data_IF_714805197173
#
_entry.id   IF_714805197173
#
_cell.length_a   1.000
_cell.length_b   1.000
_cell.length_c   1.000
_cell.angle_alpha   90.00
_cell.angle_beta   90.00
_cell.angle_gamma   90.00
#
_symmetry.space_group_name_H-M   'P 1'
#
loop_
_entity.id
_entity.type
_entity.pdbx_description
1 polymer ?
#
# COMPACT_ATOMS: atom_id res chain seq x y z
N UNK A 1 -6.80 -13.18 -6.45
CA UNK A 1 -6.84 -14.51 -6.43
C UNK A 1 -6.79 -15.00 -4.89
N UNK A 2 -6.69 -16.49 -4.71
CA UNK A 2 -6.71 -16.50 -3.45
C UNK A 2 -5.10 -16.33 -2.54
N UNK A 3 -5.35 -17.11 -1.24
CA UNK A 3 -4.00 -17.18 -0.40
C UNK A 3 -3.22 -18.12 -1.28
N UNK A 4 -1.70 -17.20 -1.21
CA UNK A 4 -0.59 -18.17 -1.77
C UNK A 4 -0.77 -18.22 -3.54
N UNK A 5 -1.48 -17.66 -4.22
CA UNK A 5 -1.93 -17.19 -5.35
C UNK A 5 -0.25 -16.06 -6.09
N UNK A 6 0.43 -15.86 -5.40
CA UNK A 6 1.54 -14.99 -5.76
C UNK A 6 1.43 -13.52 -5.67
N UNK A 7 0.06 -12.85 -5.41
CA UNK A 7 -0.29 -11.37 -5.16
C UNK A 7 0.84 -10.76 -4.96
N UNK A 8 1.40 -10.79 -3.94
CA UNK A 8 2.67 -9.71 -3.37
C UNK A 8 3.80 -9.89 -4.22
N UNK A 9 4.36 -11.10 -4.64
CA UNK A 9 5.12 -11.34 -4.96
C UNK A 9 4.93 -10.44 -6.63
N UNK A 10 4.09 -10.39 -7.02
CA UNK A 10 3.73 -10.04 -8.24
C UNK A 10 3.34 -7.80 -8.27
N UNK A 11 2.94 -7.81 -7.08
CA UNK A 11 2.88 -6.37 -7.00
C UNK A 11 3.83 -5.89 -6.43
N UNK A 12 4.99 -6.29 -5.89
CA UNK A 12 6.14 -6.04 -5.58
C UNK A 12 7.29 -5.70 -6.59
N UNK A 13 6.77 -7.02 -7.66
CA UNK A 13 7.80 -6.97 -8.84
C UNK A 13 7.25 -5.08 -9.62
N UNK A 14 5.88 -5.17 -9.64
CA UNK A 14 5.72 -3.93 -10.60
C UNK A 14 6.32 -2.98 -9.91
N UNK A 15 6.15 -2.99 -8.18
CA UNK A 15 6.29 -2.12 -7.47
C UNK A 15 8.17 -1.27 -7.53
N UNK A 16 9.12 -2.53 -8.00
CA UNK A 16 10.52 -2.65 -8.26
C UNK A 16 10.87 -2.00 -9.43
N UNK A 17 10.00 -2.18 -10.55
CA UNK A 17 9.95 -1.49 -11.73
C UNK A 17 9.71 -0.28 -11.91
N UNK A 18 8.73 0.51 -11.32
CA UNK A 18 8.41 1.51 -11.02
C UNK A 18 9.09 2.21 -10.17
N UNK A 19 9.96 1.88 -9.51
CA UNK A 19 10.52 2.76 -8.49
C UNK A 19 11.92 3.16 -9.10
N UNK A 20 11.42 4.35 -9.13
CA UNK A 20 12.36 5.16 -10.48
C UNK A 20 12.89 6.39 -9.03
N UNK A 21 13.76 7.13 -9.71
CA UNK A 21 14.27 8.24 -8.79
C UNK A 21 13.59 9.26 -9.25
N UNK A 22 12.52 10.15 -8.04
CA UNK A 22 11.97 11.50 -8.36
C UNK A 22 10.49 10.75 -8.13
N UNK A 23 10.34 9.59 -7.71
CA UNK A 23 8.41 8.89 -7.84
C UNK A 23 8.78 8.23 -6.61
N UNK A 24 7.30 8.81 -5.47
CA UNK A 24 7.43 9.00 -4.41
C UNK A 24 6.21 7.83 -4.52
N UNK A 25 6.54 6.63 -4.18
CA UNK A 25 5.88 5.09 -3.72
C UNK A 25 5.77 4.81 -2.16
N UNK A 26 4.38 4.92 -2.03
CA UNK A 26 4.27 4.21 -0.71
C UNK A 26 3.00 3.32 -0.80
N UNK A 27 3.14 2.90 0.64
CA UNK A 27 2.05 1.08 0.52
C UNK A 27 1.40 1.07 1.90
N UNK A 28 0.36 0.54 2.18
CA UNK A 28 -0.35 0.34 3.26
C UNK A 28 -0.51 -1.70 3.18
N UNK A 29 0.08 -2.03 4.00
CA UNK A 29 0.05 -3.42 4.12
C UNK A 29 0.21 -4.01 5.63
N UNK A 30 -0.59 -5.50 5.24
CA UNK A 30 -1.10 -6.24 6.42
C UNK A 30 -0.80 -7.83 6.46
N UNK A 31 0.46 -8.00 6.68
CA UNK A 31 1.83 -7.56 6.87
C UNK A 31 2.86 -6.94 6.11
N UNK A 32 3.76 -5.97 6.24
CA UNK A 32 4.83 -6.35 5.12
C UNK A 32 5.07 -7.47 5.19
N UNK A 33 5.44 -8.18 4.01
CA UNK A 33 6.51 -9.08 3.67
C UNK A 33 7.95 -9.50 3.57
N UNK A 34 8.42 -8.11 2.96
CA UNK A 34 9.96 -7.71 3.15
C UNK A 34 10.23 -5.79 3.06
N UNK A 35 11.26 -5.88 2.67
CA UNK A 35 11.61 -4.34 3.06
C UNK A 35 11.97 -3.97 1.73
N UNK A 36 11.41 -3.32 0.52
CA UNK A 36 11.89 -2.57 -0.65
C UNK A 36 12.52 -1.53 -0.29
N UNK A 37 13.55 -1.17 -1.13
CA UNK A 37 14.41 -0.10 -1.17
C UNK A 37 13.82 1.14 -1.46
N UNK A 38 13.76 1.94 -0.91
CA UNK A 38 13.09 3.67 -1.49
C UNK A 38 11.67 3.96 -1.43
N UNK A 39 11.10 2.64 -0.89
CA UNK A 39 9.76 2.41 -1.02
C UNK A 39 9.38 2.96 0.86
N UNK A 40 8.27 3.59 0.89
CA UNK A 40 7.65 3.85 2.20
C UNK A 40 6.66 2.84 2.39
N UNK A 41 6.59 1.95 3.28
CA UNK A 41 6.29 0.76 3.29
C UNK A 41 5.69 0.84 4.96
N UNK A 42 4.39 1.11 4.79
CA UNK A 42 3.30 1.50 6.36
C UNK A 42 2.73 0.06 6.30
N UNK A 43 2.67 -0.92 7.99
CA UNK A 43 2.15 -2.15 7.95
C UNK A 43 0.88 -1.25 8.97
N UNK A 44 -0.42 -2.31 9.02
CA UNK A 44 -1.40 -1.61 9.44
C UNK A 44 -1.23 -2.02 10.88
N UNK A 45 -2.01 -1.75 12.08
CA UNK A 45 -2.12 -1.92 13.12
C UNK A 45 -3.14 -1.98 13.91
N UNK A 46 -4.37 -2.85 13.51
CA UNK A 46 -5.23 -2.70 14.38
C UNK A 46 -5.56 -2.47 15.92
N UNK A 47 -4.33 -1.97 16.86
CA UNK A 47 -4.48 -1.99 17.95
C UNK A 47 -3.88 -0.77 18.29
N UNK A 48 -3.80 0.01 17.48
CA UNK A 48 -3.57 1.31 17.80
C UNK A 48 -4.95 1.55 17.05
N UNK A 49 -5.98 1.28 16.16
CA UNK A 49 -6.91 1.68 14.86
C UNK A 49 -6.04 2.42 14.22
N UNK A 50 -4.67 1.80 13.75
CA UNK A 50 -4.07 2.41 12.06
C UNK A 50 -4.93 1.54 11.30
N UNK A 51 -5.82 1.41 10.26
CA UNK A 51 -6.66 1.03 9.05
C UNK A 51 -6.13 1.35 8.26
N UNK A 52 -6.43 0.82 6.85
CA UNK A 52 -6.13 0.86 5.69
C UNK A 52 -6.73 2.09 4.85
N UNK A 53 -8.32 2.53 5.33
CA UNK A 53 -8.76 3.73 5.24
C UNK A 53 -8.06 5.13 6.36
N UNK A 54 -7.90 4.94 6.85
CA UNK A 54 -7.16 5.79 7.83
C UNK A 54 -5.46 5.91 7.33
N UNK A 55 -4.75 5.53 6.91
CA UNK A 55 -3.11 5.20 6.02
C UNK A 55 -3.61 5.90 4.65
N UNK A 56 -4.28 5.28 3.76
CA UNK A 56 -4.75 6.01 2.91
C UNK A 56 -4.99 7.47 3.04
N UNK A 57 -5.96 8.19 3.59
CA UNK A 57 -6.46 9.15 3.57
C UNK A 57 -4.88 9.93 3.77
N UNK A 58 -4.37 9.23 4.79
CA UNK A 58 -2.85 10.12 5.09
C UNK A 58 -2.26 10.46 3.75
N UNK A 59 -1.92 8.85 3.26
CA UNK A 59 -1.41 8.54 1.64
C UNK A 59 -1.71 10.16 0.98
N UNK A 60 -2.66 10.05 0.51
CA UNK A 60 -3.21 11.36 -0.36
C UNK A 60 -2.34 12.75 -0.19
N UNK A 61 -2.20 12.94 0.82
CA UNK A 61 -1.43 14.32 1.62
C UNK A 61 -0.27 14.21 1.79
N UNK A 62 0.39 13.45 1.16
CA UNK A 62 1.89 13.45 1.29
C UNK A 62 2.75 13.90 -0.48
N UNK A 63 1.44 14.22 -1.07
CA UNK A 63 1.99 14.41 -2.80
C UNK A 63 2.49 13.04 -3.10
N UNK A 64 2.29 11.90 -3.15
CA UNK A 64 2.73 10.31 -3.67
C UNK A 64 2.39 10.06 -5.07
N UNK A 65 3.54 9.60 -5.90
CA UNK A 65 2.78 9.47 -7.28
C UNK A 65 2.14 7.97 -7.56
N UNK A 66 2.20 6.93 -6.37
CA UNK A 66 2.60 5.66 -6.53
C UNK A 66 1.74 5.33 -5.41
N UNK A 67 0.58 4.80 -4.96
CA UNK A 67 -0.50 4.30 -3.68
C UNK A 67 -0.38 2.76 -3.93
N UNK A 68 0.15 2.06 -3.31
CA UNK A 68 -0.39 0.51 -2.93
C UNK A 68 -0.91 0.24 -1.83
N UNK A 69 -2.20 -0.40 -1.95
CA UNK A 69 -3.02 -0.76 -0.98
C UNK A 69 -3.28 -2.07 -0.80
N UNK A 70 -2.52 -2.84 -0.11
CA UNK A 70 -2.74 -4.36 0.21
C UNK A 70 -3.76 -4.96 -0.26
N UNK A 71 -5.00 -4.63 0.29
CA UNK A 71 -6.09 -5.09 0.24
C UNK A 71 -7.21 -3.97 0.27
N UNK A 72 -8.43 -4.08 -0.25
CA UNK A 72 -9.52 -3.00 -0.22
C UNK A 72 -11.03 -3.64 0.27
N UNK A 73 -10.84 -4.18 1.35
CA UNK A 73 -12.29 -5.02 2.13
C UNK A 73 -13.27 -4.21 2.20
N UNK A 74 -12.88 -2.96 2.97
CA UNK A 74 -14.13 -2.42 3.63
C UNK A 74 -14.77 -1.01 2.39
N UNK A 75 -15.93 -0.57 2.22
CA UNK A 75 -16.49 0.35 1.92
C UNK A 75 -15.49 1.59 1.57
N UNK A 76 -15.14 1.92 2.92
CA UNK A 76 -14.40 3.28 2.84
C UNK A 76 -13.41 3.46 2.40
N UNK A 77 -12.06 2.55 2.22
CA UNK A 77 -11.35 2.47 1.45
C UNK A 77 -11.55 2.37 0.26
N UNK A 78 -12.05 1.30 -0.45
CA UNK A 78 -12.97 1.75 -1.38
C UNK A 78 -12.92 2.78 -2.43
N UNK A 79 -13.98 3.75 -1.40
CA UNK A 79 -14.50 4.61 -1.41
C UNK A 79 -13.50 6.16 -1.53
N UNK A 80 -12.18 6.16 -0.82
CA UNK A 80 -11.23 7.03 -0.64
C UNK A 80 -10.39 6.46 -2.11
N UNK A 81 -9.93 5.35 -2.32
CA UNK A 81 -9.27 4.86 -3.58
C UNK A 81 -9.81 4.86 -5.12
N UNK A 82 -11.27 5.54 -4.86
CA UNK A 82 -12.02 5.69 -6.24
C UNK A 82 -12.17 7.51 -6.46
N UNK A 83 -11.41 7.89 -5.58
CA UNK A 83 -11.68 9.26 -5.52
C UNK A 83 -10.31 10.05 -6.03
#
# INVERSE_FOLDING_TARGET
>A
GPTGSGKTTTLYGALSELNEPGKKIITAEDPVEYRLPRITQVQINSKIDLTFSRVLRTFLRQDPDIILIGEMRDQETVEIGLR
#
